data_IF_485470011744
#
_entry.id   IF_485470011744
#
_cell.length_a   1.000
_cell.length_b   1.000
_cell.length_c   1.000
_cell.angle_alpha   90.00
_cell.angle_beta   90.00
_cell.angle_gamma   90.00
#
_symmetry.space_group_name_H-M   'P 1'
#
loop_
_entity.id
_entity.type
_entity.pdbx_description
1 polymer ?
#
# COMPACT_ATOMS: atom_id res chain seq x y z
N UNK A 1 -12.48 -37.40 49.26
CA UNK A 1 -12.54 -37.76 47.51
C UNK A 1 -11.53 -37.47 47.12
N UNK A 2 -10.27 -38.08 46.78
CA UNK A 2 -8.95 -37.42 45.68
C UNK A 2 -9.35 -37.34 44.28
N UNK A 3 -9.10 -36.45 43.66
CA UNK A 3 -9.35 -36.77 42.02
C UNK A 3 -7.86 -37.51 41.42
N UNK A 4 -8.17 -38.50 41.18
CA UNK A 4 -7.08 -39.06 40.37
C UNK A 4 -6.97 -38.42 38.67
N UNK A 5 -6.15 -37.68 38.66
CA UNK A 5 -5.70 -37.00 37.21
C UNK A 5 -5.02 -37.70 36.23
N UNK A 6 -6.03 -38.48 35.31
CA UNK A 6 -5.92 -38.94 34.27
C UNK A 6 -3.94 -38.86 33.24
N UNK A 7 -3.31 -40.07 33.97
CA UNK A 7 -2.15 -40.03 33.74
C UNK A 7 -1.97 -39.57 32.81
N UNK A 8 -2.96 -39.58 31.37
CA UNK A 8 -2.93 -39.37 30.13
C UNK A 8 -2.94 -37.88 29.69
N UNK A 9 -3.06 -36.95 30.89
CA UNK A 9 -3.63 -35.80 30.45
C UNK A 9 -1.52 -34.81 30.93
N UNK A 10 -1.24 -35.87 31.37
CA UNK A 10 0.21 -34.79 32.29
C UNK A 10 0.99 -35.54 30.98
N UNK A 11 0.93 -36.76 30.37
CA UNK A 11 1.73 -37.23 29.63
C UNK A 11 1.73 -36.52 27.75
N UNK A 12 0.19 -36.18 27.76
CA UNK A 12 0.25 -35.76 26.55
C UNK A 12 1.00 -33.84 26.28
N UNK A 13 0.55 -33.71 27.63
CA UNK A 13 1.12 -32.09 28.10
C UNK A 13 2.49 -31.88 28.06
N UNK A 14 3.16 -32.76 28.07
CA UNK A 14 4.53 -33.28 28.43
C UNK A 14 5.21 -33.24 26.96
N UNK A 15 4.66 -33.97 26.18
CA UNK A 15 4.70 -34.27 24.72
C UNK A 15 4.68 -32.81 23.86
N UNK A 16 3.70 -32.22 24.03
CA UNK A 16 3.41 -30.94 23.97
C UNK A 16 4.87 -30.06 24.25
N UNK A 17 4.96 -30.04 24.88
CA UNK A 17 6.04 -28.91 25.36
C UNK A 17 7.23 -29.23 24.40
N UNK A 18 7.47 -30.66 24.40
CA UNK A 18 8.85 -31.44 24.11
C UNK A 18 8.57 -30.96 22.44
N UNK A 19 7.78 -30.97 21.81
CA UNK A 19 7.48 -30.89 20.40
C UNK A 19 7.81 -29.10 20.41
N UNK A 20 7.39 -28.23 21.16
CA UNK A 20 7.79 -26.61 21.05
C UNK A 20 9.40 -26.39 21.06
N UNK A 21 9.60 -27.03 22.00
CA UNK A 21 11.42 -26.90 22.24
C UNK A 21 12.41 -27.62 21.55
N UNK A 22 11.67 -28.48 20.15
CA UNK A 22 12.07 -29.24 18.96
C UNK A 22 12.04 -28.20 18.08
N UNK A 23 10.91 -27.90 17.67
CA UNK A 23 10.83 -26.49 16.98
C UNK A 23 11.41 -25.76 17.12
N UNK A 24 11.14 -24.76 18.55
CA UNK A 24 12.28 -23.72 18.45
C UNK A 24 13.88 -23.87 18.35
N UNK A 25 14.21 -25.20 18.56
CA UNK A 25 15.87 -25.34 18.15
C UNK A 25 16.11 -25.57 16.73
N UNK A 26 15.26 -26.15 16.04
CA UNK A 26 15.15 -26.53 14.79
C UNK A 26 15.03 -24.94 13.78
N UNK A 27 14.24 -23.98 14.36
CA UNK A 27 13.68 -22.92 13.50
C UNK A 27 15.18 -22.19 13.34
N UNK A 28 16.20 -22.67 13.55
CA UNK A 28 17.23 -21.57 13.65
C UNK A 28 18.83 -21.87 12.75
N UNK A 29 17.98 -21.96 11.53
CA UNK A 29 19.05 -22.22 10.32
C UNK A 29 18.28 -21.52 8.99
N UNK A 30 17.86 -20.50 9.22
CA UNK A 30 17.87 -19.28 8.06
C UNK A 30 19.72 -19.50 7.81
N UNK A 31 20.01 -19.12 6.88
CA UNK A 31 21.16 -18.62 6.46
C UNK A 31 21.43 -16.92 5.99
N UNK A 32 22.72 -16.06 6.71
CA UNK A 32 22.78 -15.45 6.20
C UNK A 32 22.83 -15.11 5.30
N UNK A 33 21.82 -13.65 4.95
CA UNK A 33 21.72 -13.43 3.65
C UNK A 33 22.87 -13.22 2.83
N UNK A 34 23.37 -13.54 1.67
CA UNK A 34 24.39 -13.96 0.95
C UNK A 34 24.85 -12.48 0.57
N UNK A 35 26.22 -12.02 1.00
CA UNK A 35 26.82 -10.75 0.97
C UNK A 35 27.11 -10.39 -0.32
N UNK A 36 26.99 -11.05 -1.45
CA UNK A 36 27.33 -11.17 -2.80
C UNK A 36 26.10 -10.06 -3.82
N UNK A 37 25.70 -8.75 -3.45
CA UNK A 37 25.73 -7.65 -4.33
C UNK A 37 26.42 -6.93 -4.65
N UNK A 38 27.64 -7.29 -5.29
CA UNK A 38 28.63 -5.89 -5.29
C UNK A 38 27.75 -4.77 -6.55
N UNK A 39 26.80 -3.95 -6.11
CA UNK A 39 26.30 -2.70 -6.58
C UNK A 39 27.25 -1.81 -5.67
N UNK A 40 28.28 -1.47 -7.00
CA UNK A 40 29.19 -0.63 -6.39
C UNK A 40 28.35 0.80 -6.11
N UNK A 41 27.72 0.84 -5.17
CA UNK A 41 26.98 2.56 -4.56
C UNK A 41 27.73 3.32 -3.82
N UNK A 42 28.65 4.01 -4.97
CA UNK A 42 29.92 4.86 -4.55
C UNK A 42 28.56 5.96 -3.98
N UNK A 43 29.21 6.24 -2.38
CA UNK A 43 28.19 7.00 -1.33
C UNK A 43 28.61 8.65 -2.02
N UNK A 44 27.36 8.85 -2.02
CA UNK A 44 27.04 10.43 -2.02
C UNK A 44 25.60 10.90 -1.79
N UNK A 45 24.80 10.39 -1.38
CA UNK A 45 23.39 10.92 -1.30
C UNK A 45 22.57 9.50 -0.30
N UNK A 46 22.20 9.94 0.74
CA UNK A 46 20.92 8.85 1.71
C UNK A 46 19.97 8.55 1.20
N UNK A 47 19.80 8.78 -0.12
CA UNK A 47 18.31 8.82 -0.88
C UNK A 47 18.56 7.90 -2.31
N UNK A 48 17.33 6.99 -2.21
CA UNK A 48 17.07 6.44 -3.79
C UNK A 48 16.41 7.25 -4.98
N UNK A 49 16.97 8.15 -6.18
CA UNK A 49 16.43 9.13 -6.74
C UNK A 49 15.33 7.73 -7.69
N UNK A 50 13.99 8.17 -7.32
CA UNK A 50 12.76 7.90 -8.20
C UNK A 50 12.28 8.73 -9.42
N UNK A 51 11.67 8.34 -10.56
CA UNK A 51 11.14 8.75 -11.25
C UNK A 51 9.69 7.99 -11.22
N UNK A 52 8.70 9.08 -11.01
CA UNK A 52 7.76 8.66 -11.41
C UNK A 52 7.22 8.83 -12.63
N UNK A 53 6.80 7.61 -13.34
CA UNK A 53 5.98 7.14 -14.19
C UNK A 53 5.21 7.98 -14.56
N UNK A 54 4.73 8.77 -15.83
CA UNK A 54 3.35 9.49 -15.64
C UNK A 54 2.47 8.24 -15.93
N UNK A 55 1.00 8.71 -15.75
CA UNK A 55 0.29 7.41 -15.73
C UNK A 55 -0.39 7.07 -16.69
N UNK A 56 0.14 6.07 -17.52
CA UNK A 56 -0.35 5.96 -18.57
C UNK A 56 -1.63 4.74 -18.34
N UNK A 57 -2.88 5.45 -19.05
CA UNK A 57 -4.20 5.19 -19.16
C UNK A 57 -4.33 3.64 -19.06
N UNK A 58 -3.48 2.67 -20.01
CA UNK A 58 -3.16 1.60 -20.20
C UNK A 58 -3.08 1.02 -18.81
N UNK A 59 -2.28 1.32 -18.03
CA UNK A 59 -1.61 0.38 -16.76
C UNK A 59 -2.75 0.68 -15.71
N UNK A 60 -3.75 1.71 -15.61
CA UNK A 60 -4.15 2.08 -14.77
C UNK A 60 -5.97 2.23 -15.21
N UNK A 61 -6.21 1.67 -16.60
CA UNK A 61 -7.15 1.48 -17.20
C UNK A 61 -8.39 2.81 -17.12
N UNK A 62 -7.77 3.72 -16.68
CA UNK A 62 -8.53 5.00 -16.22
C UNK A 62 -9.40 5.07 -14.83
N UNK A 63 -8.66 4.09 -14.00
CA UNK A 63 -9.37 4.27 -12.32
C UNK A 63 -9.63 5.50 -12.07
N UNK A 64 -8.51 6.33 -11.73
CA UNK A 64 -8.92 7.73 -11.21
C UNK A 64 -9.97 8.61 -11.86
N UNK A 65 -9.88 8.33 -13.77
CA UNK A 65 -11.30 8.93 -14.24
C UNK A 65 -12.10 8.32 -13.84
N UNK A 66 -12.36 7.29 -13.72
CA UNK A 66 -13.62 6.60 -13.06
C UNK A 66 -14.05 6.83 -12.09
N UNK A 67 -13.53 7.00 -10.78
CA UNK A 67 -13.38 7.42 -9.57
C UNK A 67 -13.90 8.52 -9.30
N UNK A 68 -13.41 9.66 -10.40
CA UNK A 68 -13.76 11.19 -9.74
C UNK A 68 -14.79 11.37 -11.31
N UNK A 69 -15.04 10.29 -11.91
CA UNK A 69 -17.04 10.60 -12.37
C UNK A 69 -18.03 10.04 -11.64
N UNK A 70 -17.91 9.32 -10.70
CA UNK A 70 -19.08 8.85 -9.74
C UNK A 70 -20.15 10.28 -9.12
N UNK A 71 -21.20 10.35 -9.40
CA UNK A 71 -22.04 11.47 -9.13
C UNK A 71 -21.78 11.63 -7.45
N UNK A 72 -21.97 10.00 -7.01
CA UNK A 72 -21.63 10.93 -5.56
C UNK A 72 -21.32 9.34 -4.66
N UNK A 73 -20.52 9.20 -3.79
CA UNK A 73 -19.94 7.97 -3.01
C UNK A 73 -20.37 8.22 -1.45
N UNK A 74 -21.12 7.79 -1.06
CA UNK A 74 -22.03 6.82 0.00
C UNK A 74 -21.28 6.40 0.67
N UNK A 75 -20.01 6.14 0.61
CA UNK A 75 -19.26 5.20 1.62
C UNK A 75 -18.68 6.22 2.79
N UNK A 76 -18.30 5.74 3.86
CA UNK A 76 -17.60 6.20 5.00
C UNK A 76 -16.44 6.67 4.58
N UNK A 77 -16.11 8.05 4.97
CA UNK A 77 -15.27 8.65 4.50
C UNK A 77 -14.52 9.22 3.72
N UNK A 78 -15.86 9.22 2.63
CA UNK A 78 -15.80 9.72 1.15
C UNK A 78 -16.34 11.12 1.15
N UNK A 79 -17.01 12.19 2.28
CA UNK A 79 -17.24 12.87 2.40
C UNK A 79 -16.37 14.34 1.92
N UNK A 80 -14.82 14.29 1.89
CA UNK A 80 -13.87 15.05 2.04
C UNK A 80 -14.01 14.79 0.37
N UNK A 81 -13.51 13.50 -0.32
CA UNK A 81 -14.07 13.23 -2.04
C UNK A 81 -14.86 13.84 -2.34
N UNK A 82 -16.46 14.34 -2.16
CA UNK A 82 -17.92 14.49 -2.16
C UNK A 82 -17.75 15.97 -2.61
N UNK A 83 -16.76 16.73 -1.37
CA UNK A 83 -16.53 17.90 -1.63
C UNK A 83 -15.53 18.49 -2.60
N UNK A 84 -14.35 17.75 -2.99
CA UNK A 84 -13.41 17.88 -4.04
C UNK A 84 -14.18 18.04 -5.26
N UNK A 85 -15.22 16.98 -5.52
CA UNK A 85 -15.71 16.89 -6.56
C UNK A 85 -16.99 17.86 -7.13
N UNK A 86 -17.49 18.77 -5.77
CA UNK A 86 -18.81 19.79 -6.26
C UNK A 86 -17.73 21.13 -6.36
N UNK A 87 -16.73 21.01 -5.94
CA UNK A 87 -15.55 22.34 -5.99
C UNK A 87 -14.32 22.27 -6.31
N UNK A 88 -14.04 21.98 -6.94
CA UNK A 88 -12.01 21.32 -7.41
C UNK A 88 -12.79 20.89 -8.33
N UNK A 89 -13.04 20.03 -8.89
CA UNK A 89 -13.20 18.91 -10.14
C UNK A 89 -13.00 19.94 -11.36
N UNK A 90 -14.50 20.94 -11.15
CA UNK A 90 -14.62 21.34 -12.37
C UNK A 90 -13.85 22.40 -12.66
N UNK A 91 -12.65 22.32 -12.33
CA UNK A 91 -11.77 23.40 -12.34
C UNK A 91 -10.18 22.23 -12.73
N UNK A 92 -10.07 21.29 -12.45
CA UNK A 92 -8.98 20.83 -12.71
C UNK A 92 -9.22 20.13 -14.04
N UNK A 93 -7.54 19.81 -15.05
CA UNK A 93 -7.96 19.15 -15.89
C UNK A 93 -7.68 17.62 -15.95
N UNK A 94 -8.04 16.95 -16.58
CA UNK A 94 -8.27 15.41 -16.75
C UNK A 94 -6.50 14.88 -16.56
N UNK A 95 -5.82 16.11 -16.94
CA UNK A 95 -4.10 15.10 -16.76
C UNK A 95 -3.79 15.06 -15.30
N UNK A 96 -4.08 16.05 -14.38
CA UNK A 96 -4.27 16.55 -13.18
C UNK A 96 -5.13 16.00 -12.29
N UNK A 97 -5.38 14.92 -12.44
CA UNK A 97 -6.75 13.98 -11.50
C UNK A 97 -5.58 14.02 -9.90
N UNK A 98 -6.42 14.46 -8.73
CA UNK A 98 -5.75 14.03 -7.55
C UNK A 98 -6.16 12.17 -7.04
N UNK A 99 -5.19 11.90 -6.60
CA UNK A 99 -5.57 10.50 -5.54
C UNK A 99 -6.66 10.89 -4.29
N UNK A 100 -7.83 9.96 -4.77
CA UNK A 100 -8.63 9.89 -3.48
C UNK A 100 -7.98 10.36 -2.19
N UNK A 101 -9.06 11.18 -1.32
CA UNK A 101 -8.54 11.66 -0.20
C UNK A 101 -9.66 11.04 0.92
N UNK A 102 -10.36 9.86 0.37
CA UNK A 102 -10.96 8.96 1.35
C UNK A 102 -10.20 8.05 2.58
N UNK A 103 -10.24 8.24 3.74
CA UNK A 103 -9.28 7.88 4.55
C UNK A 103 -9.03 6.27 5.04
N UNK A 104 -10.58 5.07 3.86
CA UNK A 104 -10.28 4.10 3.77
C UNK A 104 -9.32 3.54 2.67
N UNK A 105 -9.46 4.49 1.43
CA UNK A 105 -8.51 4.09 0.39
C UNK A 105 -6.91 4.65 1.06
N UNK A 106 -6.88 5.54 1.79
CA UNK A 106 -5.48 6.03 2.17
C UNK A 106 -5.13 4.80 2.97
N UNK A 107 -5.54 4.43 4.06
CA UNK A 107 -5.13 3.33 4.65
C UNK A 107 -4.40 2.45 4.37
N UNK A 108 -5.05 1.84 3.53
CA UNK A 108 -4.40 0.10 2.17
C UNK A 108 -3.51 0.58 1.10
N UNK A 109 -3.46 1.78 0.92
CA UNK A 109 -2.95 2.03 -0.12
C UNK A 109 -1.37 2.52 0.00
N UNK A 110 -0.23 1.66 -0.27
CA UNK A 110 0.97 1.98 -0.67
C UNK A 110 1.58 3.06 -1.22
N UNK A 111 0.52 3.29 -2.72
CA UNK A 111 0.56 3.62 -3.42
C UNK A 111 0.72 5.21 -2.98
N UNK A 112 -0.84 5.60 -2.82
CA UNK A 112 -1.17 6.93 -1.85
C UNK A 112 -0.01 7.43 -0.99
N UNK A 113 0.68 6.56 -0.07
CA UNK A 113 1.95 7.48 0.58
C UNK A 113 3.28 7.61 0.24
N UNK A 114 3.13 6.30 -1.27
CA UNK A 114 4.12 6.64 -1.69
C UNK A 114 4.54 7.86 -2.80
N UNK A 115 3.19 8.30 -3.75
CA UNK A 115 2.94 9.36 -3.91
C UNK A 115 3.42 10.59 -3.40
N UNK A 116 2.47 9.94 -2.06
CA UNK A 116 2.28 11.81 -1.12
C UNK A 116 3.95 12.24 -1.27
N UNK A 117 4.88 11.42 -0.79
CA UNK A 117 6.45 11.51 -0.08
C UNK A 117 6.54 12.03 -1.63
N UNK A 118 6.10 11.16 -2.14
CA UNK A 118 7.28 11.87 -4.08
C UNK A 118 6.72 13.13 -4.43
N UNK A 119 6.11 13.44 -4.04
CA UNK A 119 4.74 14.77 -4.80
C UNK A 119 4.81 15.71 -3.93
N UNK A 120 5.39 15.56 -1.83
CA UNK A 120 5.81 16.77 -1.43
C UNK A 120 6.96 17.55 -1.82
N UNK A 121 6.90 19.13 -2.07
CA UNK A 121 7.73 19.30 -2.23
C UNK A 121 8.93 19.74 -1.47
N UNK A 122 10.65 19.66 -2.19
CA UNK A 122 11.59 19.43 -0.91
C UNK A 122 11.48 20.29 0.05
N UNK A 123 11.08 21.64 0.11
CA UNK A 123 11.13 22.35 1.64
C UNK A 123 9.87 21.94 2.45
N UNK A 124 9.17 21.04 2.19
CA UNK A 124 8.01 20.92 3.27
C UNK A 124 8.48 19.34 3.66
N UNK A 125 9.19 18.90 2.82
CA UNK A 125 9.72 17.41 3.05
C UNK A 125 10.40 17.23 4.48
N UNK A 126 9.94 16.12 4.93
CA UNK A 126 11.01 15.17 6.29
C UNK A 126 11.81 15.08 5.83
N UNK A 127 12.50 13.62 7.30
CA UNK A 127 13.37 12.81 6.62
C UNK A 127 12.40 11.96 5.59
N UNK A 128 13.19 11.65 4.02
CA UNK A 128 12.59 10.80 3.36
C UNK A 128 13.77 10.21 2.86
N UNK A 129 13.94 9.43 2.28
CA UNK A 129 14.74 8.19 2.01
C UNK A 129 14.92 8.56 0.47
N UNK A 130 13.75 9.16 -0.14
CA UNK A 130 13.66 9.05 -1.80
C UNK A 130 13.16 10.28 -1.95
N UNK A 131 13.93 10.32 -3.04
CA UNK A 131 13.80 11.76 -3.80
C UNK A 131 13.53 11.64 -5.22
N UNK A 132 12.83 12.55 -5.35
CA UNK A 132 11.68 12.74 -6.90
C UNK A 132 12.70 13.16 -7.85
N UNK A 133 12.94 12.45 -9.08
CA UNK A 133 13.55 13.04 -10.57
C UNK A 133 12.36 13.42 -11.39
N UNK A 134 12.97 14.05 -12.01
CA UNK A 134 11.84 14.80 -13.51
C UNK A 134 12.30 13.82 -14.68
N UNK A 135 13.45 13.50 -14.62
CA UNK A 135 13.72 12.65 -16.02
C UNK A 135 14.21 11.17 -15.24
N UNK A 136 13.54 10.15 -16.38
CA UNK A 136 13.52 8.65 -16.06
C UNK A 136 15.29 8.20 -15.79
N UNK A 137 16.52 9.06 -16.83
CA UNK A 137 17.69 8.82 -16.91
C UNK A 137 18.72 9.28 -15.61
N UNK A 138 18.06 9.81 -14.49
CA UNK A 138 18.64 10.23 -13.62
C UNK A 138 17.73 9.16 -12.66
N UNK A 139 17.15 8.58 -12.44
CA UNK A 139 16.34 7.95 -11.47
C UNK A 139 17.20 6.54 -11.21
N UNK A 140 17.31 6.10 -9.83
CA UNK A 140 17.67 4.95 -9.88
C UNK A 140 16.74 3.48 -9.94
N UNK A 141 15.27 4.11 -9.78
CA UNK A 141 14.22 3.20 -10.14
C UNK A 141 12.98 4.56 -10.38
N UNK A 142 12.28 3.06 -10.83
CA UNK A 142 10.98 4.07 -11.91
C UNK A 142 10.08 3.57 -11.18
N UNK A 143 9.06 4.23 -10.28
CA UNK A 143 7.65 4.04 -9.80
C UNK A 143 6.70 4.21 -10.68
N UNK A 144 5.74 3.36 -10.68
CA UNK A 144 4.79 2.66 -12.12
C UNK A 144 3.23 2.68 -10.87
N UNK A 145 2.49 3.58 -10.42
CA UNK A 145 1.39 3.42 -9.87
C UNK A 145 0.67 2.49 -10.63
N UNK A 146 0.15 1.42 -9.84
CA UNK A 146 -0.79 0.59 -10.40
C UNK A 146 -2.52 0.67 -9.77
N UNK A 147 -2.63 1.63 -8.75
CA UNK A 147 -3.80 1.76 -8.14
C UNK A 147 -4.71 0.44 -8.00
N UNK A 148 -3.99 -0.21 -6.90
CA UNK A 148 -4.82 -1.60 -6.74
C UNK A 148 -6.13 -1.28 -5.75
N UNK A 149 -5.58 -0.53 -4.44
CA UNK A 149 -6.70 -0.61 -3.25
C UNK A 149 -7.86 0.10 -4.37
N UNK A 150 -7.62 1.50 -5.09
CA UNK A 150 -8.62 2.14 -5.76
C UNK A 150 -9.40 1.17 -6.34
N UNK A 151 -8.98 0.34 -7.61
CA UNK A 151 -9.25 -1.16 -7.96
C UNK A 151 -10.52 -1.63 -7.49
N UNK A 152 -10.05 -1.96 -6.42
CA UNK A 152 -11.06 -2.57 -5.58
C UNK A 152 -12.00 -2.18 -4.98
N UNK A 153 -11.65 -1.11 -3.93
CA UNK A 153 -12.87 -0.02 -3.62
C UNK A 153 -13.56 0.12 -4.40
N UNK A 154 -13.09 0.70 -6.51
CA UNK A 154 -14.25 0.61 -6.80
C UNK A 154 -15.16 -0.22 -7.46
N UNK A 155 -14.32 -1.66 -7.05
CA UNK A 155 -15.47 -2.34 -7.87
C UNK A 155 -16.82 -2.71 -6.75
N UNK A 156 -16.05 -2.58 -5.64
CA UNK A 156 -17.13 -2.30 -3.97
C UNK A 156 -18.51 -1.62 -4.48
N UNK A 157 -18.29 -0.45 -4.93
CA UNK A 157 -19.10 0.80 -5.42
C UNK A 157 -19.94 -0.09 -5.87
N UNK A 158 -19.92 -0.49 -7.31
CA UNK A 158 -20.28 -0.61 -8.28
C UNK A 158 -21.06 -2.05 -7.76
N UNK A 159 -20.69 -2.96 -7.27
CA UNK A 159 -21.15 -4.06 -6.71
C UNK A 159 -22.15 -3.89 -5.55
N UNK A 160 -22.44 -2.86 -4.89
CA UNK A 160 -23.61 -2.11 -3.72
C UNK A 160 -24.72 -1.62 -4.86
N UNK A 161 -24.75 -1.11 -5.72
CA UNK A 161 -25.75 -0.57 -6.35
C UNK A 161 -26.73 -1.76 -7.28
N UNK A 162 -26.05 -3.08 -7.30
CA UNK A 162 -26.47 -4.07 -8.30
C UNK A 162 -27.65 -4.47 -7.04
N UNK A 163 -27.24 -4.21 -5.83
CA UNK A 163 -27.95 -5.60 -4.60
C UNK A 163 -28.79 -4.67 -4.16
N UNK A 164 -29.14 -3.18 -4.23
CA UNK A 164 -30.23 -2.39 -4.35
C UNK A 164 -31.59 -2.49 -4.89
N UNK A 165 -31.33 -2.94 -6.14
CA UNK A 165 -32.07 -2.28 -7.01
C UNK A 165 -32.61 -3.96 -7.32
N UNK A 166 -32.92 -4.74 -6.60
CA UNK A 166 -33.32 -6.15 -6.61
C UNK A 166 -34.20 -6.40 -5.21
#
# INVERSE_FOLDING_TARGET
MAPKTPPLFLTLTLLSLLSFVFFYLHSSTAPPPSTNARNALTTSQDFIKVYISPFPRSLNYGLLDKYWALTSDTRVGSEVDNEIRKTLLPKLSKKSLPYPENPIIKQYSAEYWILGDLSTPEELKGESFAKRVLDYRDADVIFVPFFATLSAELQLVVNKGVQEES
#
